data_IF_737568374302
#
_entry.id   IF_737568374302
#
_cell.length_a   1.000
_cell.length_b   1.000
_cell.length_c   1.000
_cell.angle_alpha   90.00
_cell.angle_beta   90.00
_cell.angle_gamma   90.00
#
_symmetry.space_group_name_H-M   'P 1'
#
loop_
_entity.id
_entity.type
_entity.pdbx_description
1 polymer ?
#
# COMPACT_ATOMS: atom_id res chain seq x y z
N UNK A 1 -3.76 -17.96 28.96
CA UNK A 1 -2.47 -18.91 28.55
C UNK A 1 -2.10 -17.72 27.20
N UNK A 2 -0.84 -17.07 26.98
CA UNK A 2 -0.66 -16.30 26.51
C UNK A 2 0.35 -17.34 25.43
N UNK A 3 0.35 -17.00 23.92
CA UNK A 3 1.13 -17.92 23.12
C UNK A 3 2.23 -17.57 23.38
N UNK A 4 3.28 -18.70 22.98
CA UNK A 4 4.83 -18.95 22.81
C UNK A 4 4.97 -18.49 21.41
N UNK A 5 4.38 -18.86 20.45
CA UNK A 5 4.69 -18.91 18.93
C UNK A 5 3.55 -18.76 18.20
N UNK A 6 4.17 -18.00 17.40
CA UNK A 6 2.96 -17.45 16.22
C UNK A 6 3.23 -17.69 14.58
N UNK A 7 2.01 -17.80 13.75
CA UNK A 7 2.63 -17.75 12.71
C UNK A 7 2.10 -16.31 11.76
N UNK A 8 2.85 -15.92 10.64
CA UNK A 8 2.17 -14.63 10.27
C UNK A 8 2.33 -14.67 8.55
N UNK A 9 1.59 -14.46 8.18
CA UNK A 9 1.99 -13.96 6.50
C UNK A 9 2.47 -12.67 6.15
N UNK A 10 3.49 -12.60 5.25
CA UNK A 10 4.21 -11.19 4.98
C UNK A 10 3.07 -10.56 4.23
N UNK A 11 3.37 -8.96 4.57
CA UNK A 11 2.12 -8.17 4.11
C UNK A 11 1.10 -8.01 5.31
N UNK A 12 1.57 -8.76 6.30
CA UNK A 12 0.17 -8.95 7.74
C UNK A 12 0.63 -8.05 8.52
N UNK A 13 0.15 -7.82 9.51
CA UNK A 13 0.23 -6.85 10.60
C UNK A 13 0.20 -7.95 11.88
N UNK A 14 0.98 -8.04 12.96
CA UNK A 14 1.19 -8.49 14.30
C UNK A 14 1.17 -7.51 15.28
N UNK A 15 -0.26 -7.64 15.72
CA UNK A 15 -0.26 -6.86 16.91
C UNK A 15 -0.38 -7.16 18.19
N UNK A 16 -0.16 -6.47 19.10
CA UNK A 16 0.02 -6.87 20.70
C UNK A 16 -1.20 -6.15 21.85
N UNK A 17 -1.59 -6.78 22.35
CA UNK A 17 -2.59 -6.09 23.17
C UNK A 17 -1.99 -6.27 24.90
N UNK A 18 -1.73 -5.60 25.22
CA UNK A 18 -1.26 -5.41 26.87
C UNK A 18 -2.44 -5.71 27.78
N UNK A 19 -2.48 -6.29 28.57
CA UNK A 19 -3.61 -7.05 29.13
C UNK A 19 -2.93 -6.71 30.88
N UNK A 20 -1.75 -6.30 30.57
CA UNK A 20 -1.18 -6.15 31.58
C UNK A 20 -1.29 -4.37 32.69
N UNK A 21 -1.07 -4.59 34.04
CA UNK A 21 -0.53 -2.83 34.65
C UNK A 21 0.06 -2.36 34.47
N UNK A 22 1.06 -2.81 33.44
CA UNK A 22 2.41 -2.18 32.87
C UNK A 22 2.80 -1.64 32.31
N UNK A 23 3.35 -0.90 31.61
CA UNK A 23 4.19 -0.82 30.19
C UNK A 23 4.55 -2.39 29.65
N UNK A 24 4.79 -1.88 28.55
CA UNK A 24 4.99 -3.50 27.61
C UNK A 24 5.75 -2.96 26.83
N UNK A 25 7.41 -3.27 26.04
CA UNK A 25 8.11 -3.05 25.09
C UNK A 25 8.64 -4.34 24.21
N UNK A 26 8.05 -4.14 22.88
CA UNK A 26 8.25 -5.48 22.18
C UNK A 26 9.49 -5.12 21.39
N UNK A 27 10.51 -6.09 20.73
CA UNK A 27 11.51 -5.55 20.26
C UNK A 27 11.65 -6.64 19.94
N UNK A 28 12.81 -6.58 18.22
CA UNK A 28 13.00 -7.69 17.49
C UNK A 28 14.15 -7.27 16.67
N UNK A 29 15.26 -8.53 16.63
CA UNK A 29 15.92 -8.59 15.98
C UNK A 29 15.91 -9.07 14.81
N UNK A 30 15.82 -8.62 12.93
CA UNK A 30 15.42 -8.73 11.65
C UNK A 30 16.65 -9.47 11.59
N UNK A 31 17.85 -9.01 11.45
CA UNK A 31 18.46 -9.48 10.78
C UNK A 31 20.33 -10.10 11.33
N UNK A 32 19.75 -10.52 12.62
CA UNK A 32 20.03 -11.37 13.73
C UNK A 32 21.87 -10.84 14.41
N UNK A 33 21.78 -9.52 14.42
CA UNK A 33 23.16 -8.81 14.75
C UNK A 33 23.30 -8.69 16.00
N UNK A 34 22.42 -9.06 16.46
CA UNK A 34 22.11 -8.51 18.01
C UNK A 34 22.24 -7.26 18.42
N UNK A 35 21.54 -6.05 17.36
CA UNK A 35 20.60 -5.05 17.59
C UNK A 35 19.00 -5.20 17.30
N UNK A 36 18.59 -4.37 18.16
CA UNK A 36 17.31 -4.53 18.06
C UNK A 36 16.48 -3.09 16.62
N UNK A 37 16.17 -3.92 15.64
CA UNK A 37 15.70 -3.20 14.60
C UNK A 37 14.01 -2.60 14.38
N UNK A 38 13.64 -2.62 15.12
CA UNK A 38 12.37 -2.25 15.27
C UNK A 38 11.73 -2.38 16.86
N UNK A 39 11.28 -2.08 17.63
CA UNK A 39 10.58 -2.26 18.70
C UNK A 39 8.89 -1.13 18.63
N UNK A 40 8.61 -1.71 19.39
CA UNK A 40 6.83 -1.21 19.92
C UNK A 40 6.32 -0.77 21.20
N UNK A 41 5.45 -0.01 21.59
CA UNK A 41 5.61 0.10 23.23
C UNK A 41 3.91 0.58 23.78
N UNK A 42 3.42 -0.21 24.51
CA UNK A 42 2.27 -0.71 24.99
C UNK A 42 2.18 0.27 26.41
N UNK A 43 1.16 0.96 26.20
CA UNK A 43 0.84 1.65 28.19
C UNK A 43 0.17 0.43 29.05
N UNK A 44 -0.11 0.55 30.12
CA UNK A 44 -0.72 -0.32 30.98
C UNK A 44 -2.27 -0.32 30.28
N UNK A 45 -3.07 -1.13 30.38
CA UNK A 45 -3.84 -1.86 30.43
C UNK A 45 -5.26 -0.87 30.80
N UNK A 46 -5.98 -0.80 29.43
CA UNK A 46 -7.01 0.22 29.75
C UNK A 46 -8.39 0.37 28.94
N UNK A 47 -9.16 -0.22 29.30
CA UNK A 47 -10.54 -0.15 28.49
C UNK A 47 -11.04 0.92 27.88
N UNK A 48 -10.58 1.79 27.84
CA UNK A 48 -10.70 3.33 27.34
C UNK A 48 -9.83 4.21 26.64
N UNK A 49 -9.05 3.44 26.08
CA UNK A 49 -7.24 3.72 25.20
C UNK A 49 -6.49 2.75 24.29
N UNK A 50 -6.43 3.12 23.37
CA UNK A 50 -5.81 2.14 22.38
C UNK A 50 -3.90 2.08 22.75
N UNK A 51 -3.86 3.07 23.52
CA UNK A 51 -2.54 2.67 24.00
C UNK A 51 -1.45 1.58 24.41
N UNK A 52 -2.86 0.75 24.94
CA UNK A 52 -2.17 -0.51 25.31
C UNK A 52 -2.05 -1.72 24.07
N UNK A 53 -2.30 -1.18 23.04
CA UNK A 53 -1.74 -1.56 21.61
C UNK A 53 -0.49 -1.34 20.68
N UNK A 54 -0.06 -2.44 20.52
CA UNK A 54 1.06 -1.70 19.29
C UNK A 54 1.33 -2.88 18.17
N UNK A 55 1.66 -2.18 17.12
CA UNK A 55 1.89 -3.00 15.75
C UNK A 55 2.87 -3.27 15.31
N UNK A 56 3.60 -4.60 14.44
CA UNK A 56 4.43 -4.47 13.47
C UNK A 56 3.98 -4.57 12.31
N UNK A 57 3.87 -4.13 11.07
CA UNK A 57 4.02 -4.20 9.52
C UNK A 57 5.09 -5.10 9.29
N UNK A 58 4.65 -6.83 9.02
CA UNK A 58 5.55 -7.69 8.53
C UNK A 58 5.52 -7.79 7.05
N UNK A 59 6.37 -6.16 6.28
CA UNK A 59 5.77 -6.32 5.16
C UNK A 59 7.75 -7.28 4.15
N UNK A 60 7.36 -7.45 2.91
CA UNK A 60 8.33 -8.31 2.64
C UNK A 60 9.71 -8.09 2.31
N UNK A 61 9.97 -6.68 2.04
CA UNK A 61 11.10 -6.07 1.75
C UNK A 61 11.90 -6.23 3.45
N UNK A 62 11.37 -5.70 4.72
CA UNK A 62 11.68 -5.77 5.77
C UNK A 62 12.10 -6.97 6.51
N UNK A 63 10.82 -7.94 6.28
CA UNK A 63 11.31 -9.35 7.19
C UNK A 63 10.71 -10.32 5.75
N UNK A 64 12.10 -10.54 5.74
CA UNK A 64 12.24 -11.94 4.69
C UNK A 64 11.51 -13.27 5.69
N UNK A 65 11.08 -14.24 5.07
CA UNK A 65 10.44 -15.66 5.43
C UNK A 65 11.04 -16.10 6.14
N UNK A 66 11.30 -16.54 7.51
CA UNK A 66 11.88 -17.23 8.74
C UNK A 66 11.46 -16.96 9.78
N UNK A 67 12.14 -17.67 11.08
CA UNK A 67 11.67 -17.70 12.23
C UNK A 67 12.48 -16.12 13.26
N UNK A 68 11.50 -15.07 13.73
CA UNK A 68 12.31 -14.54 14.80
C UNK A 68 12.07 -14.13 16.17
N UNK A 69 12.78 -13.91 17.20
CA UNK A 69 12.37 -13.89 18.37
C UNK A 69 11.98 -12.45 18.51
N UNK A 70 10.76 -12.19 19.07
CA UNK A 70 10.20 -11.21 19.94
C UNK A 70 10.77 -10.81 21.37
N UNK A 71 11.38 -10.06 21.69
CA UNK A 71 11.33 -10.06 23.12
C UNK A 71 10.55 -8.80 23.59
N UNK A 72 9.94 -9.41 25.07
CA UNK A 72 9.00 -8.49 25.49
C UNK A 72 9.78 -8.33 27.05
N UNK A 73 9.89 -7.06 27.16
CA UNK A 73 10.21 -5.88 28.19
C UNK A 73 9.21 -6.11 29.14
N UNK A 74 9.17 -5.74 30.61
CA UNK A 74 8.48 -5.45 31.10
C UNK A 74 9.65 -4.06 32.30
N UNK A 75 9.10 -2.98 32.07
CA UNK A 75 9.86 -1.98 33.13
C UNK A 75 11.84 -2.08 32.74
N UNK A 76 11.57 -2.48 31.58
CA UNK A 76 13.24 -2.67 30.94
C UNK A 76 13.57 -3.37 31.57
N UNK A 77 13.11 -4.57 31.75
CA UNK A 77 13.40 -6.29 32.21
C UNK A 77 12.74 -6.85 31.35
N UNK A 78 13.99 -8.21 30.43
CA UNK A 78 13.60 -8.78 29.37
C UNK A 78 12.38 -9.94 30.28
N UNK A 79 11.05 -10.20 30.11
CA UNK A 79 9.76 -10.74 30.45
C UNK A 79 9.52 -11.93 29.74
N UNK A 80 9.96 -12.02 28.32
CA UNK A 80 9.25 -13.15 27.81
C UNK A 80 9.85 -13.08 26.35
N UNK A 81 10.18 -13.97 25.73
CA UNK A 81 10.84 -14.04 24.08
C UNK A 81 9.47 -14.87 23.27
N UNK A 82 9.21 -14.41 22.35
CA UNK A 82 7.96 -14.96 21.59
C UNK A 82 8.44 -15.56 20.19
N UNK A 83 8.05 -16.46 19.61
CA UNK A 83 8.66 -16.88 18.61
C UNK A 83 7.52 -16.80 17.36
N UNK A 84 8.34 -15.87 16.39
CA UNK A 84 7.11 -15.22 15.20
C UNK A 84 7.87 -16.27 13.62
N UNK A 85 7.18 -16.85 13.42
CA UNK A 85 7.52 -17.71 11.93
C UNK A 85 6.64 -16.87 10.65
N UNK A 86 7.54 -16.51 10.22
CA UNK A 86 6.84 -15.30 8.67
C UNK A 86 7.41 -16.39 7.94
N UNK A 87 6.34 -16.61 6.87
CA UNK A 87 5.76 -17.18 6.17
C UNK A 87 5.50 -16.39 4.40
N UNK A 88 5.80 -16.76 3.45
CA UNK A 88 5.96 -16.44 2.26
C UNK A 88 4.40 -16.13 1.53
N UNK A 89 3.49 -14.91 1.49
CA UNK A 89 2.18 -14.97 0.92
C UNK A 89 2.51 -15.40 -0.52
N UNK A 90 1.95 -16.57 -0.73
CA UNK A 90 1.54 -16.91 -2.45
C UNK A 90 0.42 -17.10 -2.68
N UNK A 91 0.27 -16.01 -3.26
CA UNK A 91 -1.28 -15.62 -4.07
C UNK A 91 -0.89 -16.37 -5.37
N UNK A 92 -0.81 -17.47 -5.43
CA UNK A 92 -0.78 -18.12 -7.36
C UNK A 92 -2.61 -17.43 -7.18
N UNK A 93 -2.16 -16.61 -8.06
CA UNK A 93 -3.16 -16.17 -9.05
C UNK A 93 -3.87 -16.73 -10.09
N UNK A 94 -4.76 -17.74 -9.55
CA UNK A 94 -5.94 -18.50 -9.99
C UNK A 94 -6.83 -17.44 -10.42
N UNK A 95 -6.23 -17.53 -12.30
CA UNK A 95 -6.72 -16.57 -12.93
C UNK A 95 -8.44 -16.94 -13.13
N UNK A 96 -9.04 -15.93 -13.07
CA UNK A 96 -10.64 -16.23 -13.17
C UNK A 96 -11.13 -17.56 -13.76
N UNK A 97 -12.15 -17.97 -12.46
CA UNK A 97 -12.52 -19.49 -13.19
C UNK A 97 -12.58 -19.55 -14.37
N UNK A 98 -12.58 -20.92 -15.65
CA UNK A 98 -12.98 -20.64 -16.73
C UNK A 98 -14.08 -21.45 -16.53
N UNK A 99 -15.14 -20.27 -17.63
CA UNK A 99 -16.28 -19.53 -17.23
C UNK A 99 -16.58 -18.03 -17.42
N UNK A 100 -15.73 -17.41 -16.47
CA UNK A 100 -16.02 -16.37 -16.14
C UNK A 100 -14.90 -14.94 -17.47
N UNK A 101 -16.04 -15.38 -18.56
CA UNK A 101 -15.62 -13.91 -19.36
C UNK A 101 -16.47 -12.80 -18.91
N UNK A 102 -15.57 -11.95 -18.20
CA UNK A 102 -15.90 -10.74 -18.37
C UNK A 102 -15.37 -10.16 -19.81
N UNK A 103 -16.70 -10.13 -20.31
CA UNK A 103 -16.59 -10.01 -21.96
C UNK A 103 -16.44 -8.13 -21.69
N UNK A 104 -14.46 -8.43 -22.20
CA UNK A 104 -14.39 -7.14 -22.10
C UNK A 104 -14.37 -6.75 -23.49
N UNK A 105 -14.49 -7.40 -24.32
CA UNK A 105 -14.70 -7.20 -26.25
C UNK A 105 -15.79 -6.44 -26.44
N UNK A 106 -16.96 -5.59 -26.02
CA UNK A 106 -17.47 -4.72 -26.33
C UNK A 106 -18.00 -3.47 -25.73
N UNK A 107 -16.96 -2.71 -25.01
CA UNK A 107 -16.48 -1.37 -24.87
C UNK A 107 -15.11 -0.78 -24.59
N UNK A 108 -14.20 -1.34 -25.29
CA UNK A 108 -13.45 -0.56 -25.31
C UNK A 108 -12.65 -0.68 -26.70
N UNK A 109 -13.39 -0.81 -27.75
CA UNK A 109 -13.70 -0.38 -29.28
C UNK A 109 -14.11 0.65 -29.50
N UNK A 110 -15.51 0.85 -29.41
CA UNK A 110 -16.40 1.84 -29.58
C UNK A 110 -16.21 3.62 -28.84
N UNK A 111 -15.46 3.50 -27.31
CA UNK A 111 -15.75 4.32 -27.02
C UNK A 111 -14.03 4.94 -27.01
N UNK A 112 -13.14 4.83 -27.56
CA UNK A 112 -11.67 5.35 -28.06
C UNK A 112 -11.84 5.87 -29.00
N UNK A 113 -12.59 5.14 -30.25
CA UNK A 113 -13.00 5.81 -31.57
C UNK A 113 -14.01 6.92 -31.49
N UNK A 114 -14.95 7.08 -30.59
CA UNK A 114 -15.28 8.15 -30.92
C UNK A 114 -14.71 9.44 -29.97
N UNK A 115 -13.53 9.18 -28.86
CA UNK A 115 -13.24 10.17 -28.51
C UNK A 115 -11.79 10.83 -29.31
N UNK A 116 -11.17 10.00 -29.99
CA UNK A 116 -9.97 10.29 -30.60
C UNK A 116 -10.60 11.02 -31.94
N UNK A 117 -12.06 10.70 -32.34
CA UNK A 117 -12.28 11.32 -33.64
C UNK A 117 -12.82 12.62 -32.79
N UNK A 118 -13.47 13.09 -31.79
CA UNK A 118 -13.64 14.23 -31.53
C UNK A 118 -13.28 14.90 -31.02
N UNK A 119 -11.63 14.73 -30.18
CA UNK A 119 -10.77 15.40 -30.08
C UNK A 119 -9.83 15.67 -31.58
N UNK A 120 -9.71 14.42 -32.77
CA UNK A 120 -9.28 15.37 -33.90
C UNK A 120 -9.96 16.23 -34.49
N UNK A 121 -11.27 16.31 -34.77
CA UNK A 121 -12.30 17.40 -35.13
C UNK A 121 -11.86 18.62 -34.35
N UNK A 122 -12.15 18.80 -33.16
CA UNK A 122 -11.51 19.68 -32.67
C UNK A 122 -10.62 20.27 -32.69
N UNK A 123 -9.53 19.76 -33.11
CA UNK A 123 -8.12 20.06 -33.11
C UNK A 123 -8.33 21.01 -34.50
N UNK A 124 -8.77 20.00 -35.26
CA UNK A 124 -8.42 20.82 -36.61
C UNK A 124 -9.73 21.90 -36.98
N UNK A 125 -10.53 21.88 -36.48
CA UNK A 125 -11.47 23.24 -36.37
C UNK A 125 -10.80 24.12 -35.82
N UNK A 126 -10.18 24.16 -34.35
CA UNK A 126 -9.49 25.49 -33.97
C UNK A 126 -8.10 25.48 -35.19
N UNK A 127 -7.81 24.98 -35.62
CA UNK A 127 -6.45 25.32 -36.80
C UNK A 127 -7.28 26.10 -37.71
N UNK A 128 -8.41 25.86 -38.03
CA UNK A 128 -9.45 26.66 -39.46
C UNK A 128 -9.30 28.05 -38.93
N UNK A 129 -10.19 28.15 -38.00
CA UNK A 129 -10.55 29.52 -37.11
C UNK A 129 -8.95 30.37 -36.88
N UNK A 130 -8.13 29.76 -36.58
CA UNK A 130 -7.09 29.99 -36.10
C UNK A 130 -6.21 31.08 -37.47
N UNK A 131 -6.49 30.43 -38.22
CA UNK A 131 -5.68 30.47 -39.76
C UNK A 131 -7.08 31.55 -40.86
N UNK A 132 -8.28 31.69 -40.19
CA UNK A 132 -8.97 32.75 -40.95
C UNK A 132 -8.96 33.77 -40.17
N UNK A 133 -8.59 33.68 -38.90
CA UNK A 133 -8.46 34.98 -37.89
C UNK A 133 -7.09 35.82 -38.56
N UNK A 134 -6.01 35.51 -38.91
CA UNK A 134 -4.91 35.93 -39.46
C UNK A 134 -4.56 36.20 -40.94
N UNK A 135 -5.74 35.78 -41.44
CA UNK A 135 -5.89 36.09 -42.65
C UNK A 135 -6.86 37.06 -42.83
N UNK A 136 -7.38 37.26 -41.89
CA UNK A 136 -8.28 38.64 -42.14
C UNK A 136 -7.57 40.21 -41.23
N UNK A 137 -6.98 39.44 -40.69
CA UNK A 137 -5.81 40.53 -39.74
C UNK A 137 -5.00 40.74 -40.70
N UNK A 138 -4.51 40.14 -41.32
CA UNK A 138 -3.36 40.80 -42.50
C UNK A 138 -4.38 41.28 -43.87
N UNK A 139 -5.44 40.82 -43.93
CA UNK A 139 -6.40 41.69 -45.16
C UNK A 139 -6.52 43.59 -44.80
N UNK A 140 -6.67 43.34 -43.40
CA UNK A 140 -7.27 44.71 -43.05
C UNK A 140 -5.77 45.79 -42.81
N UNK A 141 -4.52 44.86 -42.84
CA UNK A 141 -3.62 45.89 -42.30
C UNK A 141 -3.09 46.16 -43.64
N UNK A 142 -3.15 45.57 -44.70
CA UNK A 142 -2.85 45.46 -46.03
C UNK A 142 -3.32 46.43 -46.54
N UNK A 143 -4.81 46.84 -46.30
CA UNK A 143 -5.47 48.01 -46.79
C UNK A 143 -5.46 49.35 -46.45
N UNK A 144 -4.50 49.72 -45.94
CA UNK A 144 -4.18 51.05 -45.44
C UNK A 144 -3.18 51.79 -46.09
N UNK A 145 -3.05 51.67 -47.20
CA UNK A 145 -2.34 52.63 -48.36
C UNK A 145 -2.67 53.30 -48.59
#
# INVERSE_FOLDING_TARGET
MQPSEAEVLQNDSVTFYNVADVNRTIKVDIDGDGVYDQRCETAPSNSSSIKDECSFLVDADGWPAGNYNLDVFSNGTLWKTLNLTVIHDYHEELGPPQGYNFNNESSTNEANQGVEGLQGSLRNLAIILFTASVLVWLARRGGSE
#
